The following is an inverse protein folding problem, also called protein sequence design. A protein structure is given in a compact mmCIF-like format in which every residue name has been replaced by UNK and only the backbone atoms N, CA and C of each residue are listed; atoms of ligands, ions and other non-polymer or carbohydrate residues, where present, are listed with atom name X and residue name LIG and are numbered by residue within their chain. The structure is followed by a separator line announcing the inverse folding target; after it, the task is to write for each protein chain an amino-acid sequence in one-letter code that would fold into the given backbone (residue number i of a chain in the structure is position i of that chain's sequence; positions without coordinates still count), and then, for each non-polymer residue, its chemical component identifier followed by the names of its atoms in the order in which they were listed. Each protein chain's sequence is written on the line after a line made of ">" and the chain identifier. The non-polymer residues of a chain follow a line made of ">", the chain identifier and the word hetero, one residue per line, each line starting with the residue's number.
data_IF_018494225294
#
_entry.id   IF_018494225294
#
_cell.length_a   1.000
_cell.length_b   1.000
_cell.length_c   1.000
_cell.angle_alpha   90.00
_cell.angle_beta   90.00
_cell.angle_gamma   90.00
#
_symmetry.space_group_name_H-M   'P 1'
#
loop_
_entity.id
_entity.type
_entity.pdbx_description
1 polymer ?
#
# COMPACT_ATOMS: atom_id res chain seq x y z
N UNK A 1 -4.05 27.40 -4.24
CA UNK A 1 -4.40 29.06 -4.37
C UNK A 1 -3.99 29.10 -5.91
N UNK A 2 -2.68 28.61 -6.66
CA UNK A 2 -2.71 28.19 -8.38
C UNK A 2 -4.16 27.49 -8.81
N UNK A 3 -4.44 26.53 -8.86
CA UNK A 3 -5.71 26.11 -9.58
C UNK A 3 -6.51 26.90 -9.40
N UNK A 4 -7.17 27.66 -7.54
CA UNK A 4 -7.96 28.70 -7.71
C UNK A 4 -8.08 29.55 -9.56
N UNK A 5 -6.85 30.45 -8.70
CA UNK A 5 -6.40 31.32 -9.94
C UNK A 5 -6.67 30.77 -11.59
N UNK A 6 -6.86 29.79 -11.82
CA UNK A 6 -7.25 29.28 -13.30
C UNK A 6 -8.63 29.05 -12.80
N UNK A 7 -9.36 29.12 -12.38
CA UNK A 7 -11.11 29.72 -12.18
C UNK A 7 -11.73 27.58 -11.80
N UNK A 8 -10.60 26.99 -11.25
CA UNK A 8 -11.17 25.89 -11.26
C UNK A 8 -11.96 25.68 -9.69
N UNK A 9 -13.07 25.45 -9.66
CA UNK A 9 -14.06 25.40 -8.93
C UNK A 9 -14.52 23.29 -7.90
N UNK A 10 -13.91 22.81 -8.79
CA UNK A 10 -14.38 21.48 -7.92
C UNK A 10 -13.03 20.84 -7.85
N UNK A 11 -12.65 19.58 -6.76
CA UNK A 11 -11.28 19.34 -6.97
C UNK A 11 -11.43 17.68 -6.58
N UNK A 12 -10.72 16.62 -6.76
CA UNK A 12 -10.52 15.43 -6.67
C UNK A 12 -8.94 15.17 -6.00
N UNK A 13 -9.19 14.56 -4.83
CA UNK A 13 -7.88 14.87 -3.89
C UNK A 13 -7.49 12.97 -4.02
N UNK A 14 -6.60 12.28 -4.29
CA UNK A 14 -6.18 11.14 -4.40
C UNK A 14 -5.26 10.93 -3.32
N UNK A 15 -5.43 10.39 -1.81
CA UNK A 15 -4.25 10.36 -0.59
C UNK A 15 -3.87 8.80 -0.63
N UNK A 16 -3.10 8.59 -0.51
CA UNK A 16 -2.38 7.41 -0.75
C UNK A 16 -2.22 6.67 0.36
N UNK A 17 -1.98 5.46 0.73
CA UNK A 17 -2.24 4.40 1.70
C UNK A 17 -1.80 3.43 1.57
N UNK A 18 -0.24 3.54 1.37
CA UNK A 18 1.13 2.68 1.06
C UNK A 18 1.92 3.00 -0.72
N UNK A 19 2.39 3.51 -0.69
CA UNK A 19 2.97 4.06 -2.08
C UNK A 19 4.13 3.04 -2.27
N UNK A 20 4.02 2.43 -3.43
CA UNK A 20 4.77 1.72 -4.46
C UNK A 20 6.37 1.06 -3.43
N UNK A 21 7.38 2.26 -3.66
CA UNK A 21 8.30 2.48 -3.46
C UNK A 21 8.47 2.73 -1.53
N UNK A 22 8.56 3.11 -0.93
CA UNK A 22 8.36 3.59 0.87
C UNK A 22 7.38 3.05 1.47
N UNK A 23 6.32 2.47 0.89
CA UNK A 23 4.88 2.47 1.70
C UNK A 23 4.30 3.45 2.75
N UNK A 24 4.83 4.78 2.39
CA UNK A 24 3.97 6.22 2.49
C UNK A 24 2.61 6.11 2.94
N UNK A 25 2.51 6.74 3.81
CA UNK A 25 0.58 6.52 3.81
C UNK A 25 0.52 8.44 4.15
N UNK A 26 -0.42 9.07 3.16
CA UNK A 26 -0.58 10.64 3.36
C UNK A 26 -2.21 10.64 4.67
N UNK A 27 -1.65 11.54 5.21
CA UNK A 27 -2.77 12.15 5.85
C UNK A 27 -3.46 13.34 5.29
N UNK A 28 -5.15 12.39 5.17
CA UNK A 28 -5.96 13.49 4.27
C UNK A 28 -6.78 14.43 4.38
N UNK A 29 -6.33 14.67 6.30
CA UNK A 29 -6.93 15.96 6.82
C UNK A 29 -5.94 16.84 6.36
N UNK A 30 -4.83 17.17 6.07
CA UNK A 30 -3.93 18.03 5.54
C UNK A 30 -4.58 19.21 4.32
N UNK A 31 -4.85 17.84 3.29
CA UNK A 31 -5.79 18.12 2.29
C UNK A 31 -7.32 18.66 2.49
N UNK A 32 -8.07 18.24 2.99
CA UNK A 32 -9.32 17.87 3.64
C UNK A 32 -9.65 19.86 4.09
N UNK A 33 -8.99 19.91 5.52
CA UNK A 33 -9.05 21.15 5.99
C UNK A 33 -9.52 22.51 4.97
N UNK A 34 -8.09 22.34 4.47
CA UNK A 34 -7.48 23.85 3.58
C UNK A 34 -8.87 23.64 2.72
N UNK A 35 -9.32 22.76 1.97
CA UNK A 35 -10.48 22.61 1.06
C UNK A 35 -11.15 23.34 1.55
N UNK A 36 -12.02 22.60 2.65
CA UNK A 36 -13.10 22.68 3.84
C UNK A 36 -13.19 24.61 4.19
N UNK A 37 -11.68 25.33 4.96
CA UNK A 37 -11.56 26.43 4.80
C UNK A 37 -11.76 27.41 3.87
N UNK A 38 -11.62 26.95 2.29
CA UNK A 38 -11.87 27.45 1.00
C UNK A 38 -13.34 27.11 0.93
N UNK A 39 -14.29 26.66 1.69
CA UNK A 39 -15.72 26.28 1.18
C UNK A 39 -15.92 25.54 -0.03
N UNK A 40 -14.50 24.70 -0.82
CA UNK A 40 -14.66 24.06 -2.06
C UNK A 40 -15.02 22.82 -1.76
N UNK A 41 -16.00 22.91 -2.79
CA UNK A 41 -16.45 21.28 -3.16
C UNK A 41 -15.69 20.26 -3.68
N UNK A 42 -15.16 18.64 -2.82
CA UNK A 42 -14.08 18.06 -3.69
C UNK A 42 -14.58 16.84 -2.84
N UNK A 43 -13.89 15.47 -3.51
CA UNK A 43 -14.18 13.99 -3.46
C UNK A 43 -13.00 13.44 -3.21
N UNK A 44 -12.84 13.11 -1.95
CA UNK A 44 -11.77 12.49 -1.76
C UNK A 44 -11.53 10.60 -2.06
N UNK A 45 -10.42 10.39 -2.49
CA UNK A 45 -10.48 8.92 -2.96
C UNK A 45 -9.20 8.64 -2.06
N UNK A 46 -8.78 7.62 -1.27
CA UNK A 46 -7.74 6.97 -0.81
C UNK A 46 -7.29 5.82 -2.07
N UNK A 47 -6.28 5.65 -2.19
CA UNK A 47 -5.33 4.85 -3.02
C UNK A 47 -4.81 3.47 -2.37
N UNK A 48 -5.91 2.35 -1.42
CA UNK A 48 -5.30 1.92 -0.92
C UNK A 48 -4.93 0.62 -1.83
N UNK A 49 -4.46 0.45 -2.32
CA UNK A 49 -4.19 -0.78 -3.55
C UNK A 49 -2.93 -1.60 -2.76
N UNK A 50 -2.52 -0.96 -2.08
CA UNK A 50 -1.17 -1.69 -0.99
C UNK A 50 -1.78 -2.10 0.60
N UNK A 51 -1.59 -0.54 0.88
CA UNK A 51 -2.05 -0.47 2.27
C UNK A 51 -3.41 -0.68 3.11
N UNK A 52 -4.33 -1.10 2.00
CA UNK A 52 -5.71 -1.36 2.42
C UNK A 52 -5.75 -2.37 3.23
N UNK A 53 -4.98 -3.21 2.99
CA UNK A 53 -4.73 -4.52 4.05
C UNK A 53 -3.72 -4.73 4.91
N UNK A 54 -3.59 -3.41 4.72
CA UNK A 54 -2.16 -3.66 5.97
C UNK A 54 -2.64 -2.95 6.90
N UNK A 55 -2.51 -1.11 6.59
CA UNK A 55 -2.50 0.06 7.56
C UNK A 55 -4.14 -0.25 8.35
N UNK A 56 -5.10 -0.76 7.82
CA UNK A 56 -6.14 -0.71 8.94
C UNK A 56 -6.28 -1.60 10.12
N UNK A 57 -5.09 -2.65 10.08
CA UNK A 57 -4.81 -3.48 11.07
C UNK A 57 -3.85 -2.93 11.91
N UNK A 58 -3.48 -1.33 12.22
CA UNK A 58 -2.19 -0.76 13.00
C UNK A 58 -3.23 -0.50 14.44
N UNK A 59 -2.57 -0.07 15.29
CA UNK A 59 -2.47 0.52 16.95
C UNK A 59 -3.08 1.90 16.48
N UNK A 60 -4.12 2.61 15.71
CA UNK A 60 -3.55 3.91 15.78
C UNK A 60 -5.26 4.69 15.72
N UNK A 61 -5.31 5.68 16.47
CA UNK A 61 -6.82 6.12 15.91
C UNK A 61 -6.93 7.11 14.64
N UNK A 62 -6.63 6.19 13.79
CA UNK A 62 -6.63 6.88 12.67
C UNK A 62 -7.94 6.89 11.38
N UNK A 63 -8.64 8.05 10.63
CA UNK A 63 -9.78 7.85 10.07
C UNK A 63 -9.47 7.61 8.37
N UNK A 64 -8.65 6.54 8.18
CA UNK A 64 -8.60 6.83 6.99
C UNK A 64 -9.03 5.27 6.56
N UNK A 65 -10.38 5.52 6.86
CA UNK A 65 -11.64 4.64 6.37
C UNK A 65 -12.94 5.55 5.99
N UNK A 66 -13.85 4.91 6.12
CA UNK A 66 -15.02 5.49 6.02
C UNK A 66 -15.95 5.75 6.94
N UNK A 67 -15.30 5.66 8.52
CA UNK A 67 -15.66 6.71 9.69
C UNK A 67 -15.46 8.33 9.03
N UNK A 68 -14.49 8.58 8.60
CA UNK A 68 -14.43 9.50 7.77
C UNK A 68 -15.14 10.26 7.07
N UNK A 69 -16.41 10.83 6.82
CA UNK A 69 -16.88 11.28 6.45
C UNK A 69 -16.80 12.24 4.62
N UNK A 70 -15.18 12.79 5.21
CA UNK A 70 -14.94 12.85 3.64
C UNK A 70 -14.17 11.97 2.76
N UNK A 71 -13.88 10.72 3.22
CA UNK A 71 -13.48 9.67 2.50
C UNK A 71 -14.68 9.32 1.66
N UNK A 72 -14.90 9.53 0.18
CA UNK A 72 -15.57 9.08 -1.15
C UNK A 72 -15.41 7.55 -1.26
N UNK A 73 -14.29 7.63 -1.55
CA UNK A 73 -14.09 5.68 -2.29
C UNK A 73 -13.04 5.73 -1.90
N UNK A 74 -12.76 4.27 -1.69
CA UNK A 74 -11.42 3.59 -1.65
C UNK A 74 -10.58 2.56 -2.62
N UNK A 75 -9.86 2.73 -3.29
CA UNK A 75 -9.13 1.18 -4.21
C UNK A 75 -8.43 0.13 -3.13
N UNK A 76 -8.64 -0.73 -3.24
CA UNK A 76 -7.62 -2.07 -2.69
C UNK A 76 -7.32 -2.79 -3.30
N UNK A 77 -6.08 -3.41 -4.02
CA UNK A 77 -5.49 -4.48 -4.95
C UNK A 77 -5.49 -5.58 -4.50
N UNK A 78 -6.81 -6.58 -4.22
CA UNK A 78 -6.91 -8.05 -3.98
C UNK A 78 -5.01 -8.98 -4.03
N UNK A 79 -4.84 -8.47 -5.44
CA UNK A 79 -4.02 -9.63 -5.97
C UNK A 79 -2.33 -8.98 -5.35
N UNK A 80 -2.35 -8.07 -4.27
CA UNK A 80 -1.46 -7.78 -3.52
C UNK A 80 -1.30 -8.38 -1.86
N UNK A 81 -1.78 -7.46 -1.61
CA UNK A 81 -1.62 -8.18 0.00
C UNK A 81 -3.08 -9.11 0.06
N UNK A 82 -3.41 -9.16 -0.33
CA UNK A 82 -4.71 -10.31 0.10
C UNK A 82 -4.11 -11.96 -0.63
N UNK A 83 -3.36 -11.37 -1.76
CA UNK A 83 -2.77 -12.55 -2.41
C UNK A 83 -4.35 -13.23 -3.46
N UNK A 84 -4.79 -12.66 -3.82
CA UNK A 84 -6.13 -13.34 -4.55
C UNK A 84 -5.18 -13.14 -6.30
N UNK A 85 -5.97 -13.92 -7.22
CA UNK A 85 -5.33 -14.06 -9.01
C UNK A 85 -5.19 -12.33 -8.78
N UNK A 86 -4.14 -12.34 -9.95
CA UNK A 86 -3.36 -10.99 -10.53
C UNK A 86 -4.87 -10.29 -11.71
N UNK A 87 -4.60 -9.21 -11.17
CA UNK A 87 -5.86 -8.32 -12.23
C UNK A 87 -6.69 -8.37 -11.19
N UNK A 88 -6.80 -8.15 -10.04
CA UNK A 88 -8.03 -8.19 -8.73
C UNK A 88 -8.23 -6.97 -8.03
N UNK A 89 -9.58 -6.50 -8.29
CA UNK A 89 -9.41 -5.02 -7.66
C UNK A 89 -10.41 -4.65 -6.90
N UNK A 90 -10.33 -4.46 -6.01
CA UNK A 90 -11.92 -3.85 -4.75
C UNK A 90 -12.07 -2.36 -5.02
N UNK A 91 -12.67 -1.57 -5.51
CA UNK A 91 -13.38 -0.57 -5.49
C UNK A 91 -14.35 -0.61 -4.81
N UNK A 92 -14.50 0.49 -3.26
CA UNK A 92 -15.48 0.85 -2.70
C UNK A 92 -15.83 1.90 -2.82
N UNK A 93 -17.39 2.67 -2.47
CA UNK A 93 -16.97 4.13 -2.55
C UNK A 93 -18.81 4.15 -1.39
N UNK A 94 -19.05 5.56 -1.30
CA UNK A 94 -20.08 5.64 -0.51
C UNK A 94 -21.53 5.47 -1.37
N UNK A 95 -22.27 5.00 -0.90
CA UNK A 95 -23.55 4.69 -1.66
C UNK A 95 -24.46 6.18 -2.38
N UNK A 96 -24.99 5.68 -3.50
CA UNK A 96 -25.12 7.24 -4.33
C UNK A 96 -23.50 7.95 -5.29
N UNK A 97 -22.68 6.98 -5.14
CA UNK A 97 -21.50 7.39 -5.97
C UNK A 97 -21.51 6.98 -7.09
N UNK A 98 -21.39 5.31 -7.11
CA UNK A 98 -21.29 4.33 -8.26
C UNK A 98 -22.47 4.62 -9.34
N UNK A 99 -23.39 5.18 -8.92
CA UNK A 99 -24.20 5.80 -10.09
C UNK A 99 -23.83 6.53 -11.07
N UNK A 100 -22.87 7.32 -10.66
CA UNK A 100 -22.41 8.44 -11.68
C UNK A 100 -21.34 8.17 -12.90
N UNK A 101 -20.79 6.63 -12.43
CA UNK A 101 -20.16 5.92 -13.73
C UNK A 101 -21.07 4.87 -14.28
N UNK A 102 -21.98 5.06 -14.11
CA UNK A 102 -23.05 4.02 -15.01
C UNK A 102 -22.95 4.22 -16.60
N UNK A 103 -22.20 3.34 -17.44
CA UNK A 103 -22.70 3.64 -19.21
C UNK A 103 -24.13 2.95 -19.28
N UNK A 104 -24.60 4.17 -20.14
CA UNK A 104 -25.97 3.68 -20.46
C UNK A 104 -26.25 2.66 -21.96
N UNK A 105 -24.85 2.09 -22.81
CA UNK A 105 -24.93 1.49 -23.71
C UNK A 105 -24.14 0.19 -24.00
N UNK A 106 -24.61 -0.37 -22.84
CA UNK A 106 -24.15 -2.20 -22.81
C UNK A 106 -25.90 -3.16 -23.24
N UNK A 107 -26.23 -2.54 -24.27
CA UNK A 107 -27.60 -3.32 -24.85
C UNK A 107 -27.80 -4.71 -24.82
N UNK A 108 -26.87 -5.20 -25.05
CA UNK A 108 -26.35 -6.48 -25.05
C UNK A 108 -26.72 -7.56 -23.96
N UNK A 109 -26.04 -6.67 -22.89
CA UNK A 109 -25.75 -6.89 -21.53
C UNK A 109 -26.86 -6.92 -20.55
N UNK A 110 -27.35 -7.60 -20.22
CA UNK A 110 -28.65 -8.50 -18.60
C UNK A 110 -27.67 -7.41 -17.64
N UNK A 111 -27.68 -6.48 -17.09
CA UNK A 111 -27.06 -5.38 -16.18
C UNK A 111 -26.31 -4.18 -16.53
N UNK A 112 -26.08 -3.72 -15.48
CA UNK A 112 -24.87 -2.20 -15.46
C UNK A 112 -23.77 -2.52 -15.13
N UNK A 113 -23.06 -1.59 -16.40
CA UNK A 113 -21.65 -1.73 -16.66
C UNK A 113 -21.13 -0.81 -15.63
N UNK A 114 -20.28 -1.07 -14.40
CA UNK A 114 -19.95 0.33 -13.48
C UNK A 114 -18.39 0.49 -13.60
N UNK A 115 -17.80 -0.33 -15.13
CA UNK A 115 -16.32 0.14 -14.98
C UNK A 115 -16.06 0.67 -16.36
N UNK A 116 -14.69 0.88 -16.63
CA UNK A 116 -14.42 0.91 -17.96
C UNK A 116 -14.03 -0.09 -18.32
N UNK A 117 -13.30 -0.97 -17.90
CA UNK A 117 -13.38 -2.68 -18.66
C UNK A 117 -14.26 -2.96 -18.53
N UNK A 118 -13.97 -3.80 -20.20
CA UNK A 118 -15.01 -4.91 -20.38
C UNK A 118 -15.52 -6.02 -19.81
N UNK A 119 -15.63 -7.05 -20.53
CA UNK A 119 -15.44 -8.28 -19.83
C UNK A 119 -14.19 -8.71 -18.51
N UNK A 120 -14.80 -9.33 -17.65
CA UNK A 120 -14.12 -9.47 -15.94
C UNK A 120 -14.54 -10.89 -15.84
N UNK A 121 -13.06 -10.98 -14.77
CA UNK A 121 -13.15 -12.62 -14.29
C UNK A 121 -14.37 -13.14 -12.99
N UNK A 122 -15.22 -13.31 -13.31
CA UNK A 122 -16.04 -13.91 -12.65
C UNK A 122 -15.53 -15.16 -11.88
N UNK A 123 -14.54 -15.77 -12.05
CA UNK A 123 -13.58 -16.45 -11.25
C UNK A 123 -12.41 -15.76 -10.15
N UNK A 124 -11.89 -14.67 -10.71
CA UNK A 124 -11.45 -13.50 -9.62
C UNK A 124 -12.40 -13.51 -8.40
N UNK A 125 -13.38 -12.82 -8.89
CA UNK A 125 -14.53 -12.32 -7.74
C UNK A 125 -15.10 -13.69 -6.69
N UNK A 126 -14.99 -14.73 -7.60
CA UNK A 126 -15.16 -15.74 -6.36
C UNK A 126 -14.42 -16.16 -5.43
N UNK A 127 -12.56 -16.13 -5.86
CA UNK A 127 -11.26 -16.19 -5.21
C UNK A 127 -11.16 -14.95 -4.61
N UNK A 128 -11.70 -14.03 -4.41
CA UNK A 128 -11.48 -13.13 -3.34
C UNK A 128 -12.63 -13.04 -2.12
N UNK A 129 -13.50 -13.84 -2.90
CA UNK A 129 -15.14 -14.01 -1.84
C UNK A 129 -14.59 -15.71 -0.68
N UNK A 130 -14.12 -16.09 -1.52
CA UNK A 130 -13.31 -17.62 -0.97
C UNK A 130 -12.16 -16.93 0.04
N UNK A 131 -10.97 -16.31 0.13
CA UNK A 131 -10.29 -15.65 0.67
C UNK A 131 -10.69 -14.95 1.77
N UNK A 132 -11.76 -14.28 1.42
CA UNK A 132 -12.27 -13.55 2.32
C UNK A 132 -12.74 -13.83 3.72
N UNK A 133 -14.07 -15.11 3.09
CA UNK A 133 -14.72 -15.70 4.27
C UNK A 133 -13.91 -16.69 4.69
N UNK A 134 -12.46 -17.28 4.06
CA UNK A 134 -12.09 -18.35 4.75
C UNK A 134 -11.46 -17.85 6.07
N UNK A 135 -10.81 -16.62 5.55
CA UNK A 135 -9.97 -16.10 6.67
C UNK A 135 -10.61 -15.52 7.90
N UNK A 136 -11.70 -14.21 7.56
CA UNK A 136 -12.32 -13.71 7.98
C UNK A 136 -11.26 -12.40 8.70
N UNK A 137 -12.12 -11.78 9.30
CA UNK A 137 -11.36 -10.17 9.91
C UNK A 137 -10.02 -10.74 11.44
N UNK A 138 -10.43 -11.59 12.48
CA UNK A 138 -9.67 -12.48 12.88
C UNK A 138 -8.21 -13.05 12.63
N UNK A 139 -8.61 -13.97 11.36
CA UNK A 139 -7.21 -14.49 10.94
C UNK A 139 -6.85 -13.51 10.20
N UNK A 140 -7.05 -12.39 9.64
CA UNK A 140 -6.28 -11.38 9.03
C UNK A 140 -5.88 -10.45 10.02
N UNK A 141 -6.27 -9.99 11.03
CA UNK A 141 -5.28 -9.33 11.77
C UNK A 141 -4.16 -10.17 12.60
N UNK A 142 -4.33 -11.42 12.53
CA UNK A 142 -3.44 -12.14 13.29
C UNK A 142 -1.92 -12.00 12.65
N UNK A 143 -2.61 -12.80 11.05
CA UNK A 143 -2.01 -12.83 9.94
C UNK A 143 -0.77 -11.00 9.88
N UNK A 144 -1.43 -10.01 10.00
CA UNK A 144 -1.03 -8.63 9.86
C UNK A 144 0.02 -8.20 10.83
N UNK A 145 -0.21 -8.66 12.08
CA UNK A 145 -0.18 -9.09 13.43
C UNK A 145 1.61 -9.87 13.39
N UNK A 146 1.46 -10.87 12.91
CA UNK A 146 2.74 -11.62 12.66
C UNK A 146 3.92 -10.66 11.48
N UNK A 147 3.29 -10.42 10.49
CA UNK A 147 4.20 -9.81 10.05
C UNK A 147 4.48 -8.13 9.99
N UNK A 148 3.78 -7.82 10.97
CA UNK A 148 4.11 -6.34 12.07
C UNK A 148 5.37 -6.59 12.56
N UNK A 149 4.95 -7.75 13.52
CA UNK A 149 6.30 -8.08 14.66
C UNK A 149 7.04 -8.86 13.89
N UNK A 150 7.55 -9.07 12.74
CA UNK A 150 8.56 -9.45 12.08
C UNK A 150 9.20 -8.30 11.61
N UNK A 151 8.48 -7.20 10.84
CA UNK A 151 9.09 -5.76 10.30
C UNK A 151 9.65 -5.30 11.65
N UNK A 152 9.36 -5.16 12.64
CA UNK A 152 9.91 -4.28 13.86
C UNK A 152 10.95 -4.81 14.48
N UNK A 153 11.11 -6.23 14.42
CA UNK A 153 12.17 -6.77 14.48
C UNK A 153 13.26 -7.09 13.31
N UNK A 154 12.91 -6.51 12.54
CA UNK A 154 13.99 -6.52 11.47
C UNK A 154 14.38 -5.03 11.45
N UNK A 155 13.29 -4.01 11.54
CA UNK A 155 14.03 -2.84 11.76
C UNK A 155 14.59 -2.28 13.09
N UNK A 156 14.65 -3.11 13.95
CA UNK A 156 15.69 -3.62 14.92
C UNK A 156 16.81 -3.63 15.14
N UNK A 157 16.67 -5.11 14.40
CA UNK A 157 17.88 -5.38 13.96
C UNK A 157 19.00 -4.37 12.95
N UNK A 158 18.61 -3.69 12.28
CA UNK A 158 18.84 -2.42 11.24
C UNK A 158 19.16 -0.92 12.20
N UNK A 159 18.17 -1.17 13.37
CA UNK A 159 19.35 -0.38 14.00
C UNK A 159 20.48 -0.36 14.85
N UNK A 160 20.54 -1.50 15.42
CA UNK A 160 21.40 -1.98 16.06
C UNK A 160 22.55 -2.11 15.13
N UNK A 161 22.50 -2.29 13.70
CA UNK A 161 23.72 -2.41 12.50
C UNK A 161 24.01 -0.55 12.15
N UNK A 162 23.12 -0.29 12.56
CA UNK A 162 23.19 1.64 12.06
C UNK A 162 23.30 1.60 10.73
N UNK A 163 22.23 0.78 10.48
CA UNK A 163 21.80 0.96 8.58
C UNK A 163 20.78 2.15 8.60
N UNK A 164 20.70 2.73 7.90
CA UNK A 164 20.20 4.04 7.61
C UNK A 164 19.00 3.39 6.68
N UNK A 165 17.19 3.51 7.14
CA UNK A 165 16.24 2.76 6.33
C UNK A 165 14.96 3.81 6.85
N UNK A 166 13.72 3.86 5.73
CA UNK A 166 13.10 4.77 5.77
C UNK A 166 11.84 3.44 5.90
N UNK A 167 10.69 3.60 7.18
CA UNK A 167 9.75 2.64 7.48
C UNK A 167 8.51 3.45 7.50
N UNK A 168 7.17 3.44 7.03
CA UNK A 168 5.80 4.17 7.86
C UNK A 168 5.32 3.30 8.53
N UNK A 169 5.34 4.39 9.84
CA UNK A 169 4.77 3.20 11.39
C UNK A 169 3.47 2.42 10.88
N UNK A 170 3.27 1.34 11.16
CA UNK A 170 2.45 0.29 10.51
C UNK A 170 2.68 -0.56 9.52
N UNK A 171 3.22 -0.36 8.74
CA UNK A 171 3.45 -0.55 6.99
C UNK A 171 4.49 -1.88 7.36
N UNK A 172 4.46 -2.91 6.10
CA UNK A 172 5.28 -4.06 6.44
C UNK A 172 6.42 -3.68 5.13
N UNK A 173 6.46 -2.44 4.67
CA UNK A 173 7.58 -2.09 3.68
C UNK A 173 8.68 -1.38 4.38
N UNK A 174 10.04 -1.62 4.44
CA UNK A 174 11.00 -1.08 4.96
C UNK A 174 11.86 -0.97 3.32
N UNK A 175 12.55 0.84 3.31
CA UNK A 175 13.12 0.92 2.17
C UNK A 175 14.81 1.55 2.90
N UNK A 176 16.17 0.62 2.38
CA UNK A 176 17.13 0.76 3.07
C UNK A 176 18.22 1.63 2.12
N UNK A 177 19.30 2.50 2.81
CA UNK A 177 19.91 3.20 1.78
C UNK A 177 21.02 1.77 1.00
N UNK A 178 20.97 2.42 -0.59
CA UNK A 178 21.93 1.62 -1.26
C UNK A 178 23.21 1.64 -0.54
N UNK A 179 23.40 2.66 -0.48
CA UNK A 179 24.80 2.74 0.12
C UNK A 179 24.88 1.36 1.68
N UNK A 180 24.17 1.49 2.24
CA UNK A 180 24.19 0.55 3.57
C UNK A 180 24.22 -1.22 2.95
N UNK A 181 23.58 -1.44 2.19
CA UNK A 181 23.68 -2.91 1.59
C UNK A 181 24.61 -2.70 0.21
N UNK A 182 25.35 -4.16 0.40
CA UNK A 182 26.43 -5.04 -1.05
C UNK A 182 25.45 -5.24 -1.94
N UNK A 183 25.69 -4.45 -3.17
CA UNK A 183 25.00 -5.10 -4.29
C UNK A 183 24.62 -6.62 -4.67
N UNK A 184 26.02 -7.62 -3.97
CA UNK A 184 25.69 -9.22 -3.90
C UNK A 184 24.61 -9.42 -2.92
N UNK A 185 24.89 -8.88 -1.77
CA UNK A 185 23.21 -9.04 -1.22
C UNK A 185 21.92 -8.65 -1.22
N UNK A 186 21.95 -7.26 -1.87
CA UNK A 186 20.63 -6.81 -2.43
C UNK A 186 20.23 -8.11 -3.55
N UNK A 187 21.51 -8.38 -4.65
CA UNK A 187 20.83 -9.66 -4.97
C UNK A 187 20.53 -11.29 -5.03
N UNK A 188 21.50 -11.65 -3.87
CA UNK A 188 20.77 -12.26 -3.28
C UNK A 188 19.19 -12.52 -2.75
N UNK A 189 19.25 -11.63 -2.05
CA UNK A 189 17.89 -11.38 -1.26
C UNK A 189 16.93 -10.84 -1.93
N UNK A 190 17.10 -10.50 -3.49
CA UNK A 190 16.23 -9.95 -4.57
C UNK A 190 15.73 -8.66 -4.04
N UNK A 191 16.15 -7.60 -3.25
CA UNK A 191 16.07 -6.54 -2.70
C UNK A 191 15.80 -5.86 -3.98
N UNK A 192 14.41 -4.99 -3.99
CA UNK A 192 13.59 -4.37 -5.12
C UNK A 192 14.33 -2.76 -5.04
N UNK A 193 15.15 -2.42 -6.39
CA UNK A 193 15.67 -1.16 -6.54
C UNK A 193 14.59 -0.09 -6.50
N UNK A 194 15.00 1.50 -6.05
CA UNK A 194 14.20 2.50 -6.66
C UNK A 194 14.75 2.78 -8.38
N UNK A 195 15.46 2.40 -8.61
CA UNK A 195 16.36 2.44 -10.09
C UNK A 195 17.43 2.07 -10.13
N UNK A 196 16.91 1.28 -11.73
CA UNK A 196 18.24 0.20 -12.40
C UNK A 196 19.14 0.17 -12.81
N UNK A 197 19.52 1.66 -12.50
CA UNK A 197 20.69 2.88 -12.71
C UNK A 197 21.73 3.37 -11.81
N UNK A 198 22.91 4.07 -12.16
CA UNK A 198 23.65 4.35 -11.07
C UNK A 198 23.06 5.44 -10.44
N UNK A 199 21.97 5.49 -10.29
CA UNK A 199 21.39 6.51 -9.77
C UNK A 199 20.46 6.25 -8.22
N UNK A 200 20.37 4.45 -8.42
CA UNK A 200 19.61 3.56 -7.39
C UNK A 200 20.05 4.21 -5.52
N UNK A 201 19.28 5.09 -5.30
CA UNK A 201 19.66 5.37 -3.48
C UNK A 201 18.78 4.88 -2.47
N UNK A 202 17.90 3.56 -2.76
CA UNK A 202 16.99 2.46 -2.11
C UNK A 202 16.33 1.32 -2.62
N UNK A 203 16.89 0.33 -1.42
CA UNK A 203 16.46 -0.88 -2.07
C UNK A 203 15.34 -1.21 -1.30
N UNK A 204 13.87 -1.76 -1.68
CA UNK A 204 12.78 -1.64 -1.07
C UNK A 204 12.74 -3.47 -0.26
N UNK A 205 12.48 -4.02 0.97
CA UNK A 205 12.13 -5.15 1.16
C UNK A 205 10.66 -5.11 1.68
N UNK A 206 9.73 -5.82 1.07
CA UNK A 206 8.00 -6.42 1.50
C UNK A 206 8.25 -7.40 2.25
N UNK A 207 7.94 -7.25 3.73
CA UNK A 207 7.71 -8.31 4.83
C UNK A 207 6.25 -9.24 4.08
N UNK A 208 6.09 -9.68 3.65
CA UNK A 208 4.98 -10.82 3.35
C UNK A 208 4.66 -11.95 4.08
N UNK A 209 3.99 -12.83 3.88
CA UNK A 209 3.72 -13.56 5.41
C UNK A 209 4.72 -15.02 4.75
N UNK A 210 5.16 -15.05 3.63
CA UNK A 210 6.17 -16.02 3.49
C UNK A 210 7.58 -15.63 3.88
N UNK A 211 8.07 -14.47 4.36
CA UNK A 211 8.95 -13.62 3.90
C UNK A 211 9.21 -14.23 5.77
N UNK A 212 9.78 -15.34 6.31
CA UNK A 212 9.83 -15.84 7.67
C UNK A 212 11.35 -15.21 8.18
N UNK A 213 11.02 -15.05 9.93
CA UNK A 213 11.89 -14.65 10.49
C UNK A 213 13.44 -15.45 10.38
N UNK A 214 13.40 -16.65 9.89
CA UNK A 214 14.63 -17.13 9.50
C UNK A 214 15.52 -17.08 8.43
N UNK A 215 14.66 -16.20 7.17
CA UNK A 215 14.69 -15.30 6.03
C UNK A 215 15.78 -14.20 6.33
N UNK A 216 15.08 -13.36 6.99
CA UNK A 216 15.28 -12.36 7.73
C UNK A 216 16.75 -12.75 8.70
N UNK A 217 16.86 -13.40 9.38
CA UNK A 217 18.06 -13.86 9.87
C UNK A 217 19.61 -14.26 9.44
N UNK A 218 18.96 -14.68 7.96
CA UNK A 218 20.15 -15.07 7.17
C UNK A 218 20.22 -14.13 6.72
N UNK A 219 19.46 -13.15 6.30
CA UNK A 219 20.05 -11.78 5.55
C UNK A 219 20.80 -10.96 6.77
N UNK A 220 20.27 -10.25 8.33
CA UNK A 220 21.15 -9.76 8.63
C UNK A 220 22.54 -10.38 9.00
N UNK A 221 22.62 -11.82 9.03
CA UNK A 221 23.70 -12.51 9.31
C UNK A 221 24.76 -11.76 8.20
N UNK A 222 24.18 -12.03 6.85
CA UNK A 222 24.93 -12.00 5.70
C UNK A 222 25.72 -10.31 5.62
N UNK A 223 24.49 -9.02 5.70
CA UNK A 223 25.07 -7.61 6.56
C UNK A 223 25.76 -7.88 7.36
N UNK A 224 25.84 -7.92 8.16
CA UNK A 224 27.49 -8.45 9.52
C UNK A 224 28.61 -8.85 8.72
N UNK A 225 28.57 -9.90 8.06
CA UNK A 225 29.60 -10.82 7.54
C UNK A 225 30.09 -9.78 6.55
N UNK A 226 29.80 -9.41 5.83
CA UNK A 226 29.87 -8.16 4.60
C UNK A 226 30.60 -7.15 5.26
N UNK A 227 30.36 -6.32 6.33
CA UNK A 227 30.75 -5.38 6.94
C UNK A 227 32.03 -5.94 7.59
N UNK A 228 32.26 -7.50 7.93
CA UNK A 228 33.36 -7.35 8.53
C UNK A 228 34.82 -8.20 7.70
N UNK A 229 34.16 -8.04 6.39
CA UNK A 229 35.33 -8.04 4.99
C UNK A 229 35.58 -6.47 4.23
N UNK A 230 35.33 -5.35 4.72
CA UNK A 230 35.97 -4.32 4.21
C UNK A 230 36.96 -3.92 5.05
N UNK A 231 38.18 -3.83 4.19
CA UNK A 231 39.51 -3.21 5.08
C UNK A 231 39.32 -1.30 5.49
N UNK A 232 38.91 -1.58 6.71
CA UNK A 232 39.89 0.16 6.95
C UNK A 232 40.04 0.76 6.81
#
# INVERSE_FOLDING_TARGET
>A
KASLAKGKKYFIVVSNMGTTMFGSVDDPKVYTEVLKEYQLPFRLHIDGAYGGFVYPFGDFENQINFTNPDISSITIDAHKMLQAPYGTGIFVCRKGLIENVLTAEAKYVEGMDLTLCGSRSGANAVAVWVILTTYGPHKWYEKISVIKMRTNWLCKQLDQLGVSYFREPEMNIVTIRSECVPETIAHKYNLVPQSHDESNQWYKIVLMDHVEIEHLKDFIHDMVSSKSLSPS
#
